data_IF_076375311824
#
_entry.id   IF_076375311824
#
_cell.length_a   1.000
_cell.length_b   1.000
_cell.length_c   1.000
_cell.angle_alpha   90.00
_cell.angle_beta   90.00
_cell.angle_gamma   90.00
#
_symmetry.space_group_name_H-M   'P 1'
#
loop_
_entity.id
_entity.type
_entity.pdbx_description
1 polymer ?
#
# COMPACT_ATOMS: atom_id res chain seq x y z
N UNK A 1 -14.00 3.21 0.56
CA UNK A 1 -12.61 3.06 0.72
C UNK A 1 -12.03 4.78 1.12
N UNK A 2 -11.94 4.89 2.18
CA UNK A 2 -11.74 6.14 3.32
C UNK A 2 -9.81 7.21 1.97
N UNK A 3 -9.81 8.16 2.54
CA UNK A 3 -9.08 9.03 1.85
C UNK A 3 -7.13 8.78 2.16
N UNK A 4 -7.29 7.83 3.93
CA UNK A 4 -6.47 7.34 4.78
C UNK A 4 -6.08 6.01 3.73
N UNK A 5 -6.95 5.27 3.50
CA UNK A 5 -7.04 4.01 2.31
C UNK A 5 -6.13 4.51 0.85
N UNK A 6 -7.24 5.49 0.36
CA UNK A 6 -6.58 6.34 -1.01
C UNK A 6 -5.07 6.41 -1.09
N UNK A 7 -4.67 7.21 0.12
CA UNK A 7 -2.68 7.71 0.26
C UNK A 7 -2.15 6.44 0.82
N UNK A 8 -2.49 5.25 1.16
CA UNK A 8 -2.07 4.05 1.29
C UNK A 8 -1.67 3.22 0.14
N UNK A 9 -2.30 3.43 -0.52
CA UNK A 9 -2.50 2.85 -1.83
C UNK A 9 -1.58 3.67 -2.72
N UNK A 10 -1.14 4.79 -3.09
CA UNK A 10 -0.33 6.37 -3.37
C UNK A 10 0.99 5.97 -2.80
N UNK A 11 0.72 5.65 -1.56
CA UNK A 11 2.48 5.49 -1.28
C UNK A 11 3.05 4.39 -1.80
N UNK A 12 2.11 3.08 -1.35
CA UNK A 12 2.65 1.58 -1.83
C UNK A 12 3.16 1.40 -3.18
N UNK A 13 2.17 2.46 -4.21
CA UNK A 13 2.41 2.40 -5.54
C UNK A 13 3.75 3.40 -5.82
N UNK A 14 4.22 3.75 -4.95
CA UNK A 14 5.50 4.89 -5.21
C UNK A 14 6.77 3.91 -5.28
N UNK A 15 8.04 4.45 -5.96
CA UNK A 15 9.04 3.93 -5.29
C UNK A 15 10.30 4.66 -4.81
N UNK A 16 10.13 3.46 -3.85
CA UNK A 16 11.02 4.04 -2.45
C UNK A 16 12.83 3.32 -2.44
N UNK A 17 13.42 4.19 -2.53
CA UNK A 17 15.41 3.97 -2.12
C UNK A 17 15.29 3.33 -1.31
N UNK A 18 14.89 3.68 -0.23
CA UNK A 18 15.19 3.11 1.26
C UNK A 18 13.54 2.46 1.75
N UNK A 19 13.84 1.63 2.61
CA UNK A 19 12.53 1.20 3.44
C UNK A 19 12.22 1.74 4.34
N UNK A 20 13.43 2.63 5.06
CA UNK A 20 13.15 3.55 6.28
C UNK A 20 12.45 4.94 5.74
N UNK A 21 12.35 5.03 4.31
CA UNK A 21 11.74 6.29 4.15
C UNK A 21 10.26 6.21 3.86
N UNK A 22 10.18 4.86 3.63
CA UNK A 22 8.40 4.81 3.45
C UNK A 22 7.90 4.37 5.03
N UNK A 23 8.99 4.10 6.38
CA UNK A 23 8.54 3.56 7.03
C UNK A 23 8.31 4.98 7.86
N UNK A 24 9.41 5.99 7.71
CA UNK A 24 9.30 7.41 8.46
C UNK A 24 7.84 8.04 7.86
N UNK A 25 7.66 7.79 6.49
CA UNK A 25 6.23 8.70 6.02
C UNK A 25 4.98 8.01 6.51
N UNK A 26 5.07 6.72 6.44
CA UNK A 26 4.28 5.82 7.23
C UNK A 26 3.52 6.04 8.50
N UNK A 27 4.64 6.26 9.37
CA UNK A 27 4.68 6.54 10.93
C UNK A 27 4.36 8.11 10.78
N UNK A 28 4.71 9.31 10.25
CA UNK A 28 4.31 10.72 10.09
C UNK A 28 2.94 11.26 9.36
N UNK A 29 2.13 9.70 9.03
CA UNK A 29 0.81 10.18 8.05
C UNK A 29 0.07 9.67 8.95
N UNK A 30 0.27 8.56 9.30
CA UNK A 30 -0.78 7.25 9.83
C UNK A 30 -0.49 6.78 11.02
N UNK A 31 0.61 7.47 11.77
CA UNK A 31 0.95 6.62 13.15
C UNK A 31 0.85 5.16 13.29
N UNK A 32 1.31 4.85 12.29
CA UNK A 32 1.98 3.28 12.34
C UNK A 32 2.63 2.50 11.62
N UNK A 33 2.92 1.27 12.23
CA UNK A 33 4.20 0.94 11.62
C UNK A 33 4.35 0.01 10.09
N UNK A 34 5.38 0.49 9.82
CA UNK A 34 5.61 -0.68 8.12
C UNK A 34 4.41 -1.63 8.12
N UNK A 35 4.57 -2.74 8.97
CA UNK A 35 3.98 -3.95 9.14
C UNK A 35 2.57 -3.52 8.83
N UNK A 36 2.17 -2.90 9.97
CA UNK A 36 1.05 -2.71 10.34
C UNK A 36 0.44 -1.74 8.20
N UNK A 37 0.63 -0.76 8.15
CA UNK A 37 0.60 -0.60 6.89
C UNK A 37 0.13 -1.36 6.02
N UNK A 38 1.18 -1.86 6.11
CA UNK A 38 1.53 -3.29 4.57
C UNK A 38 0.42 -4.68 4.91
N UNK A 39 -0.43 -4.52 6.08
CA UNK A 39 -1.38 -5.86 6.50
C UNK A 39 -2.52 -5.06 5.81
N UNK A 40 -2.51 -3.45 6.01
CA UNK A 40 -3.78 -2.71 5.16
C UNK A 40 -3.69 -2.93 4.10
N UNK A 41 -2.94 -2.64 3.18
CA UNK A 41 -2.60 -2.12 2.20
C UNK A 41 -2.78 -4.03 1.40
N UNK A 42 -2.93 -5.09 2.19
CA UNK A 42 -3.19 -6.21 1.23
C UNK A 42 -4.25 -6.62 1.39
N UNK A 43 -5.11 -6.09 2.64
CA UNK A 43 -6.54 -6.29 2.38
C UNK A 43 -7.36 -5.28 1.36
N UNK A 44 -6.51 -4.41 1.22
CA UNK A 44 -7.22 -3.08 -0.23
C UNK A 44 -6.72 -3.48 -1.58
N UNK A 45 -5.84 -4.39 -1.89
CA UNK A 45 -6.04 -4.21 -2.64
C UNK A 45 -6.46 -5.74 -3.45
N UNK A 46 -7.65 -6.32 -2.11
CA UNK A 46 -8.38 -7.64 -2.40
C UNK A 46 -10.09 -7.01 -2.80
N UNK A 47 -10.02 -5.37 -2.92
CA UNK A 47 -10.86 -5.26 -2.98
C UNK A 47 -11.27 -4.42 -4.28
N UNK A 48 -12.55 -4.31 -5.12
CA UNK A 48 -12.94 -3.89 -6.54
C UNK A 48 -12.89 -1.85 -6.49
N UNK A 49 -13.04 -1.63 -5.20
CA UNK A 49 -12.73 -0.33 -5.36
C UNK A 49 -11.53 0.15 -5.44
N UNK A 50 -10.20 -0.53 -4.69
CA UNK A 50 -9.18 -0.05 -4.88
C UNK A 50 -8.25 -0.43 -6.26
N UNK A 51 -9.30 -1.56 -6.86
CA UNK A 51 -9.16 -1.39 -8.40
C UNK A 51 -9.62 -0.78 -9.47
N UNK A 52 -10.32 0.10 -8.74
CA UNK A 52 -11.18 0.76 -9.77
C UNK A 52 -10.18 2.28 -9.57
N UNK A 53 -10.08 2.44 -8.58
CA UNK A 53 -9.22 3.17 -8.45
C UNK A 53 -7.58 3.66 -8.89
N UNK A 54 -6.61 2.67 -8.56
CA UNK A 54 -5.37 2.55 -9.24
C UNK A 54 -5.54 0.67 -9.82
N UNK A 55 -5.70 0.54 -11.14
CA UNK A 55 -5.66 -0.96 -11.33
C UNK A 55 -4.17 -1.32 -11.64
N UNK A 56 -3.63 -0.16 -11.67
CA UNK A 56 -1.94 -0.54 -12.48
C UNK A 56 -1.10 -0.74 -10.92
N UNK A 57 -1.15 -0.19 -10.28
CA UNK A 57 -0.85 -0.15 -9.17
C UNK A 57 -1.07 -1.26 -8.23
N UNK A 58 -2.86 -1.89 -7.70
CA UNK A 58 -3.41 -2.99 -7.41
C UNK A 58 -2.58 -4.17 -8.23
N UNK A 59 -2.82 -4.30 -9.61
CA UNK A 59 -2.12 -5.62 -10.13
C UNK A 59 -1.08 -5.66 -10.08
N UNK A 60 0.05 -5.00 -9.53
CA UNK A 60 1.15 -5.18 -9.08
C UNK A 60 1.69 -5.29 -8.21
N UNK A 61 0.75 -4.83 -6.86
CA UNK A 61 1.15 -5.59 -5.78
C UNK A 61 0.79 -6.75 -5.77
N UNK A 62 -0.49 -7.16 -6.00
CA UNK A 62 -1.03 -8.57 -6.46
C UNK A 62 -0.12 -9.77 -6.54
N UNK A 63 0.75 -9.24 -7.64
CA UNK A 63 1.52 -10.08 -8.83
C UNK A 63 3.09 -10.29 -7.28
N UNK A 64 3.08 -8.93 -6.62
CA UNK A 64 4.21 -9.09 -5.95
C UNK A 64 4.19 -9.80 -4.57
N UNK A 65 3.02 -10.10 -4.41
CA UNK A 65 2.48 -10.68 -3.21
C UNK A 65 2.29 -12.50 -3.52
N UNK A 66 2.02 -12.82 -4.61
CA UNK A 66 1.96 -14.21 -5.02
C UNK A 66 3.17 -14.48 -5.24
N UNK A 67 4.26 -14.06 -5.34
CA UNK A 67 5.46 -14.22 -5.55
C UNK A 67 6.43 -14.51 -4.46
N UNK A 68 5.71 -14.05 -2.85
CA UNK A 68 6.09 -14.40 -1.81
C UNK A 68 5.17 -15.92 -1.12
N UNK A 69 4.74 -15.86 -1.85
CA UNK A 69 4.06 -17.62 -1.30
C UNK A 69 4.82 -19.01 -2.23
#
# INVERSE_FOLDING_TARGET
MTDDDRRMLDLAGQRWNYAGSLEQTVRDEFGVSLTRFYQRVNQLIDTEEALAYDPVVVNRLRRLRTRRL
#
